data_IF_181277077969
#
_entry.id   IF_181277077969
#
_cell.length_a   1.000
_cell.length_b   1.000
_cell.length_c   1.000
_cell.angle_alpha   90.00
_cell.angle_beta   90.00
_cell.angle_gamma   90.00
#
_symmetry.space_group_name_H-M   'P 1'
#
loop_
_entity.id
_entity.type
_entity.pdbx_description
1 polymer ?
#
# COMPACT_ATOMS: atom_id res chain seq x y z
N UNK A 1 -35.56 -47.42 -83.26
CA UNK A 1 -35.35 -48.22 -82.09
C UNK A 1 -33.80 -48.02 -81.77
N UNK A 2 -33.92 -47.98 -80.52
CA UNK A 2 -32.05 -48.21 -79.97
C UNK A 2 -30.85 -47.64 -80.28
N UNK A 3 -30.26 -46.59 -79.99
CA UNK A 3 -28.87 -46.74 -80.35
C UNK A 3 -27.93 -46.27 -78.98
N UNK A 4 -27.09 -46.93 -78.74
CA UNK A 4 -26.84 -47.31 -77.68
C UNK A 4 -25.72 -46.11 -77.30
N UNK A 5 -25.74 -45.64 -75.84
CA UNK A 5 -24.85 -45.13 -74.97
C UNK A 5 -23.46 -45.60 -74.92
N UNK A 6 -22.98 -45.57 -76.25
CA UNK A 6 -21.43 -45.57 -76.45
C UNK A 6 -20.26 -45.43 -74.83
N UNK A 7 -19.95 -46.09 -74.32
CA UNK A 7 -18.63 -46.03 -73.31
C UNK A 7 -17.62 -44.90 -74.08
N UNK A 8 -17.45 -43.38 -74.16
CA UNK A 8 -16.70 -43.07 -74.70
C UNK A 8 -15.21 -43.25 -73.87
N UNK A 9 -14.31 -43.70 -74.42
CA UNK A 9 -13.14 -43.03 -74.51
C UNK A 9 -12.23 -43.35 -73.13
N UNK A 10 -11.78 -45.28 -73.28
CA UNK A 10 -10.61 -45.28 -72.32
C UNK A 10 -9.61 -45.29 -73.22
N UNK A 11 -9.33 -44.79 -74.62
CA UNK A 11 -8.68 -44.63 -75.61
C UNK A 11 -7.53 -43.47 -75.92
N UNK A 12 -6.81 -43.06 -75.47
CA UNK A 12 -6.10 -41.47 -75.07
C UNK A 12 -5.26 -41.74 -73.55
N UNK A 13 -4.73 -42.90 -73.48
CA UNK A 13 -3.85 -42.83 -72.34
C UNK A 13 -2.28 -41.87 -72.49
N UNK A 14 -3.18 -40.63 -72.30
CA UNK A 14 -2.22 -39.73 -70.87
C UNK A 14 -3.01 -40.11 -69.83
N UNK A 15 -2.72 -40.91 -68.55
CA UNK A 15 -3.39 -40.50 -67.36
C UNK A 15 -3.22 -38.95 -67.37
N UNK A 16 -3.45 -37.90 -67.37
CA UNK A 16 -3.59 -36.76 -67.10
C UNK A 16 -3.91 -36.43 -65.74
N UNK A 17 -2.49 -37.21 -65.23
CA UNK A 17 -1.89 -36.63 -63.74
C UNK A 17 -2.31 -35.10 -63.32
N UNK A 18 -2.15 -34.17 -63.94
CA UNK A 18 -1.75 -32.94 -63.79
C UNK A 18 -3.41 -32.21 -63.91
N UNK A 19 -4.12 -32.60 -64.32
CA UNK A 19 -5.81 -32.34 -64.11
C UNK A 19 -6.47 -33.16 -63.21
N UNK A 20 -6.03 -34.24 -63.01
CA UNK A 20 -6.29 -35.16 -61.84
C UNK A 20 -6.48 -34.83 -60.79
N UNK A 21 -4.55 -34.03 -60.48
CA UNK A 21 -4.03 -33.21 -59.13
C UNK A 21 -4.76 -32.15 -59.49
N UNK A 22 -5.18 -31.34 -60.46
CA UNK A 22 -5.68 -30.00 -60.15
C UNK A 22 -7.21 -29.95 -59.68
N UNK A 23 -8.25 -31.39 -60.38
CA UNK A 23 -9.47 -31.16 -59.43
C UNK A 23 -9.17 -31.70 -58.05
N UNK A 24 -7.75 -32.87 -57.46
CA UNK A 24 -7.91 -32.91 -56.47
C UNK A 24 -7.60 -31.69 -55.53
N UNK A 25 -6.33 -30.95 -55.80
CA UNK A 25 -5.94 -29.56 -55.40
C UNK A 25 -7.16 -28.64 -55.51
N UNK A 26 -8.04 -28.36 -56.06
CA UNK A 26 -8.86 -27.54 -56.12
C UNK A 26 -10.47 -27.84 -55.12
N UNK A 27 -10.36 -29.30 -55.01
CA UNK A 27 -10.89 -29.80 -53.85
C UNK A 27 -10.41 -29.41 -52.41
N UNK A 28 -9.47 -29.56 -52.44
CA UNK A 28 -8.83 -29.57 -51.33
C UNK A 28 -8.98 -27.43 -50.69
N UNK A 29 -8.55 -26.92 -51.84
CA UNK A 29 -8.69 -25.01 -51.76
C UNK A 29 -9.92 -25.01 -51.68
N UNK A 30 -11.19 -25.86 -52.06
CA UNK A 30 -12.34 -25.55 -51.53
C UNK A 30 -12.59 -25.70 -49.79
N UNK A 31 -12.27 -26.67 -49.34
CA UNK A 31 -12.37 -27.35 -48.18
C UNK A 31 -11.80 -26.44 -47.30
N UNK A 32 -10.22 -25.49 -47.55
CA UNK A 32 -9.70 -24.30 -47.15
C UNK A 32 -10.47 -23.56 -46.68
N UNK A 33 -11.01 -22.82 -48.09
CA UNK A 33 -11.47 -21.75 -47.93
C UNK A 33 -13.00 -21.53 -47.24
N UNK A 34 -13.89 -23.04 -47.22
CA UNK A 34 -14.50 -23.45 -46.02
C UNK A 34 -13.78 -23.75 -44.58
N UNK A 35 -13.29 -23.72 -44.38
CA UNK A 35 -12.44 -23.54 -42.91
C UNK A 35 -12.01 -21.81 -42.63
N UNK A 36 -11.54 -21.27 -43.82
CA UNK A 36 -11.46 -19.94 -43.70
C UNK A 36 -12.88 -18.72 -43.46
N UNK A 37 -13.49 -19.24 -43.88
CA UNK A 37 -14.52 -18.46 -44.19
C UNK A 37 -15.32 -19.32 -42.97
N UNK A 38 -15.29 -20.12 -42.77
CA UNK A 38 -15.58 -20.55 -40.43
C UNK A 38 -14.75 -20.01 -39.46
N UNK A 39 -13.61 -19.27 -40.01
CA UNK A 39 -12.94 -18.81 -38.74
C UNK A 39 -12.99 -17.43 -39.12
N UNK A 40 -13.48 -16.87 -40.11
CA UNK A 40 -13.78 -15.19 -40.39
C UNK A 40 -15.07 -15.37 -39.52
N UNK A 41 -15.66 -16.04 -39.48
CA UNK A 41 -17.41 -16.07 -39.28
C UNK A 41 -17.15 -16.09 -37.49
N UNK A 42 -16.45 -16.89 -36.99
CA UNK A 42 -16.01 -16.96 -35.76
C UNK A 42 -15.75 -15.48 -35.33
N UNK A 43 -14.44 -15.35 -36.07
CA UNK A 43 -13.90 -13.73 -35.35
C UNK A 43 -14.88 -12.67 -35.34
N UNK A 44 -15.44 -12.59 -36.39
CA UNK A 44 -16.61 -11.79 -36.07
C UNK A 44 -17.85 -11.52 -35.21
N UNK A 45 -18.33 -13.34 -34.74
CA UNK A 45 -19.51 -13.44 -33.27
C UNK A 45 -18.56 -13.15 -32.35
N UNK A 46 -16.91 -13.40 -32.06
CA UNK A 46 -16.35 -12.97 -31.29
C UNK A 46 -16.27 -11.83 -31.15
N UNK A 47 -16.08 -11.14 -31.88
CA UNK A 47 -15.98 -9.59 -31.23
C UNK A 47 -17.18 -8.62 -31.40
N UNK A 48 -18.36 -9.07 -31.81
CA UNK A 48 -19.69 -9.15 -31.66
C UNK A 48 -20.23 -8.99 -30.33
N UNK A 49 -19.33 -10.03 -29.91
CA UNK A 49 -19.73 -10.99 -27.98
C UNK A 49 -18.66 -9.86 -27.21
N UNK A 50 -17.60 -9.92 -27.48
CA UNK A 50 -16.95 -8.87 -26.74
C UNK A 50 -17.49 -7.63 -26.83
N UNK A 51 -17.80 -6.63 -28.18
CA UNK A 51 -18.37 -6.02 -28.09
C UNK A 51 -20.02 -5.75 -27.02
N UNK A 52 -20.79 -6.34 -27.16
CA UNK A 52 -22.11 -6.33 -26.50
C UNK A 52 -21.55 -6.62 -24.95
N UNK A 53 -20.81 -7.67 -24.40
CA UNK A 53 -20.09 -7.70 -23.15
C UNK A 53 -18.96 -6.18 -22.41
N UNK A 54 -18.48 -5.49 -23.35
CA UNK A 54 -18.32 -4.17 -22.98
C UNK A 54 -19.37 -3.37 -22.72
N UNK A 55 -20.03 -3.23 -23.67
CA UNK A 55 -21.35 -2.20 -23.68
C UNK A 55 -22.11 -2.78 -22.36
N UNK A 56 -22.57 -4.03 -22.07
CA UNK A 56 -23.47 -4.53 -20.80
C UNK A 56 -22.67 -4.14 -19.30
N UNK A 57 -21.03 -4.19 -19.48
CA UNK A 57 -20.45 -4.34 -18.05
C UNK A 57 -20.58 -2.56 -18.03
N UNK A 58 -20.60 -1.54 -19.15
CA UNK A 58 -20.27 -0.19 -18.96
C UNK A 58 -21.75 0.29 -18.38
N UNK A 59 -22.58 -0.29 -19.03
CA UNK A 59 -23.97 -0.06 -19.12
C UNK A 59 -24.19 -0.14 -17.46
N UNK A 60 -23.65 -1.63 -16.51
CA UNK A 60 -23.98 -2.06 -15.62
C UNK A 60 -22.70 -1.04 -14.22
N UNK A 61 -21.85 -0.63 -14.32
CA UNK A 61 -20.89 0.27 -13.72
C UNK A 61 -21.94 1.68 -13.65
N UNK A 62 -22.39 1.90 -14.97
CA UNK A 62 -23.37 3.36 -14.84
C UNK A 62 -24.99 3.44 -14.04
N UNK A 63 -25.35 2.31 -14.11
CA UNK A 63 -26.51 2.12 -13.31
C UNK A 63 -25.97 1.57 -12.07
N UNK A 64 -25.24 1.29 -11.48
CA UNK A 64 -24.71 1.11 -10.34
C UNK A 64 -24.45 2.14 -9.63
N UNK A 65 -23.49 3.24 -10.23
CA UNK A 65 -23.17 4.89 -10.02
C UNK A 65 -24.45 5.51 -9.40
N UNK A 66 -25.57 5.17 -10.41
CA UNK A 66 -26.94 5.91 -10.34
C UNK A 66 -27.71 5.27 -8.98
N UNK A 67 -27.22 4.32 -8.57
CA UNK A 67 -27.64 3.46 -7.26
C UNK A 67 -27.04 4.57 -5.95
N UNK A 68 -26.28 5.02 -6.25
CA UNK A 68 -25.22 5.68 -4.99
C UNK A 68 -26.03 6.70 -4.76
N UNK A 69 -26.24 7.16 -3.58
CA UNK A 69 -27.07 8.11 -2.82
C UNK A 69 -26.25 9.42 -2.79
N UNK A 70 -24.54 9.21 -2.91
CA UNK A 70 -23.52 10.44 -3.68
C UNK A 70 -23.63 10.90 -4.64
N UNK A 71 -23.90 10.04 -5.50
CA UNK A 71 -24.17 10.74 -6.84
C UNK A 71 -25.76 11.08 -6.98
N UNK A 72 -26.51 10.51 -6.80
CA UNK A 72 -28.33 10.98 -6.83
C UNK A 72 -28.76 12.54 -5.72
N UNK A 73 -28.36 12.81 -4.87
CA UNK A 73 -28.27 13.70 -3.66
C UNK A 73 -27.09 14.21 -3.54
N UNK A 74 -26.06 14.86 -4.64
CA UNK A 74 -24.80 15.70 -4.25
C UNK A 74 -25.21 16.81 -3.59
N UNK A 75 -24.37 17.12 -2.39
CA UNK A 75 -24.66 18.25 -0.94
C UNK A 75 -23.30 19.18 -1.31
N UNK A 76 -23.45 20.29 -1.19
CA UNK A 76 -22.11 20.90 -1.46
C UNK A 76 -21.97 21.58 0.03
N UNK A 77 -21.12 21.83 0.82
CA UNK A 77 -20.51 22.67 1.64
C UNK A 77 -19.56 24.02 1.27
N UNK A 78 -20.34 25.01 1.68
CA UNK A 78 -19.12 26.36 1.39
C UNK A 78 -18.86 26.79 2.68
N UNK A 79 -17.76 27.23 2.69
CA UNK A 79 -16.99 28.17 3.91
C UNK A 79 -17.01 29.35 3.67
N UNK A 80 -16.76 30.32 4.69
CA UNK A 80 -16.45 31.72 4.18
C UNK A 80 -14.92 31.84 4.38
N UNK A 81 -14.25 31.38 5.37
CA UNK A 81 -13.01 31.11 5.14
C UNK A 81 -12.42 29.39 4.93
N UNK A 82 -12.05 29.77 3.65
CA UNK A 82 -11.90 28.33 3.30
C UNK A 82 -10.78 27.74 3.84
N UNK A 83 -9.45 28.81 4.09
CA UNK A 83 -8.12 28.86 3.90
C UNK A 83 -7.72 28.27 5.78
N UNK A 84 -8.95 28.52 6.48
CA UNK A 84 -8.87 27.78 8.02
C UNK A 84 -9.52 26.56 7.94
N UNK A 85 -11.14 26.96 7.32
CA UNK A 85 -12.12 25.58 7.82
C UNK A 85 -12.55 24.99 6.49
N UNK A 86 -12.32 23.69 5.55
CA UNK A 86 -12.71 22.97 4.58
C UNK A 86 -13.94 22.15 5.21
N UNK A 87 -14.80 22.02 5.13
CA UNK A 87 -16.03 21.05 5.40
C UNK A 87 -16.49 20.21 3.67
N UNK A 88 -16.12 18.90 4.01
CA UNK A 88 -17.28 18.03 2.90
C UNK A 88 -18.54 17.57 3.46
N UNK A 89 -19.22 17.79 2.46
CA UNK A 89 -20.96 17.23 3.21
C UNK A 89 -20.93 15.72 2.44
N UNK A 90 -21.51 14.81 2.95
CA UNK A 90 -21.81 13.78 2.66
C UNK A 90 -23.75 13.53 1.84
N UNK A 91 -23.80 12.77 1.66
CA UNK A 91 -25.50 12.79 0.79
C UNK A 91 -26.70 13.09 1.76
N UNK A 92 -26.28 12.71 2.97
CA UNK A 92 -27.20 12.69 4.09
C UNK A 92 -27.26 14.02 4.67
N UNK A 93 -26.52 14.83 4.39
CA UNK A 93 -25.87 16.12 4.71
C UNK A 93 -27.20 16.94 4.98
N UNK A 94 -27.78 17.56 6.21
CA UNK A 94 -28.56 18.25 5.93
C UNK A 94 -28.70 20.17 5.71
N UNK A 95 -29.38 20.35 4.10
CA UNK A 95 -29.32 21.41 4.17
C UNK A 95 -29.69 22.76 5.18
N UNK A 96 -28.41 23.25 5.78
CA UNK A 96 -28.62 24.50 6.88
C UNK A 96 -27.23 25.13 6.79
N UNK A 97 -27.38 26.15 7.35
CA UNK A 97 -26.21 26.90 7.90
C UNK A 97 -25.56 26.74 9.08
N UNK A 98 -24.25 26.36 9.33
CA UNK A 98 -23.50 26.45 10.53
C UNK A 98 -22.30 27.61 10.99
N UNK A 99 -22.55 27.74 12.15
CA UNK A 99 -21.39 28.77 12.74
C UNK A 99 -20.24 27.73 13.52
N UNK A 100 -18.93 28.19 12.89
CA UNK A 100 -17.64 27.39 13.40
C UNK A 100 -16.73 28.46 13.90
N UNK A 101 -16.49 27.99 15.36
CA UNK A 101 -15.18 28.99 15.42
C UNK A 101 -14.65 28.06 16.46
N UNK A 102 -13.14 28.49 15.72
CA UNK A 102 -11.90 28.01 16.01
C UNK A 102 -10.85 28.09 17.20
N UNK A 103 -11.04 27.96 18.36
CA UNK A 103 -10.62 28.29 19.56
C UNK A 103 -8.54 28.30 19.61
N UNK A 104 -8.73 26.85 19.30
CA UNK A 104 -7.10 26.71 19.40
C UNK A 104 -7.01 24.96 17.70
N UNK A 105 -6.12 24.96 17.52
CA UNK A 105 -5.80 23.77 16.48
C UNK A 105 -5.42 22.81 17.06
N UNK A 106 -5.39 21.69 16.98
CA UNK A 106 -4.99 20.41 17.41
C UNK A 106 -3.22 20.00 16.96
N UNK A 107 -2.66 20.18 18.08
CA UNK A 107 -1.38 20.05 17.94
C UNK A 107 -0.52 18.67 18.81
N UNK A 108 0.57 18.53 17.63
CA UNK A 108 1.05 16.89 18.39
C UNK A 108 2.00 17.33 19.00
N UNK A 109 1.97 15.83 20.52
CA UNK A 109 2.42 16.05 21.50
C UNK A 109 3.96 16.26 21.19
N UNK A 110 5.10 16.64 21.44
CA UNK A 110 6.52 16.55 21.29
C UNK A 110 7.59 16.61 22.20
N UNK A 111 8.72 16.02 22.54
CA UNK A 111 9.63 16.51 23.89
C UNK A 111 10.69 16.56 22.77
N UNK A 112 11.68 17.67 22.84
CA UNK A 112 12.70 17.54 22.25
C UNK A 112 13.82 18.09 23.29
N UNK A 113 15.03 18.27 23.06
CA UNK A 113 16.33 19.07 23.56
C UNK A 113 15.75 20.37 23.54
N UNK A 114 15.72 21.38 24.78
CA UNK A 114 15.99 22.75 24.51
C UNK A 114 16.15 23.49 23.45
N UNK A 115 15.83 24.44 22.81
CA UNK A 115 17.15 24.95 22.36
C UNK A 115 18.40 25.76 22.80
N UNK A 116 19.34 25.40 21.79
CA UNK A 116 20.62 25.77 22.31
C UNK A 116 21.41 24.69 23.78
N UNK A 117 20.42 23.78 24.09
CA UNK A 117 21.10 22.59 24.65
C UNK A 117 21.58 21.70 24.44
N UNK A 118 22.51 20.89 24.93
CA UNK A 118 22.39 19.64 24.47
C UNK A 118 22.19 18.41 25.26
N UNK A 119 21.61 17.26 25.01
CA UNK A 119 21.56 15.82 25.75
C UNK A 119 22.18 15.95 27.19
N UNK A 120 22.05 16.04 28.32
CA UNK A 120 22.40 16.22 29.99
C UNK A 120 23.67 14.50 29.42
N UNK A 121 24.38 14.49 30.14
CA UNK A 121 25.16 13.49 30.42
C UNK A 121 25.50 13.40 32.44
N UNK A 122 25.33 12.61 32.81
CA UNK A 122 25.48 11.94 34.66
C UNK A 122 27.34 11.93 34.64
N UNK A 123 27.45 11.42 33.45
CA UNK A 123 28.87 10.69 33.70
C UNK A 123 29.94 12.29 32.78
N UNK A 124 30.33 13.20 34.06
CA UNK A 124 31.25 14.38 33.05
C UNK A 124 32.48 13.83 32.30
N UNK A 125 32.66 12.98 33.62
CA UNK A 125 34.18 12.86 32.68
C UNK A 125 34.14 12.23 31.03
N UNK A 126 33.10 11.65 30.34
CA UNK A 126 32.53 11.52 28.79
C UNK A 126 31.15 12.71 28.41
N UNK A 127 31.75 14.51 27.98
CA UNK A 127 30.36 14.92 27.99
C UNK A 127 30.26 15.02 26.06
N UNK A 128 30.91 14.32 25.60
CA UNK A 128 30.43 14.20 23.83
C UNK A 128 30.06 11.90 23.76
N UNK A 129 29.39 11.75 25.11
CA UNK A 129 29.21 10.43 24.57
C UNK A 129 27.90 10.19 24.79
N UNK A 130 27.71 9.05 23.54
CA UNK A 130 26.45 8.96 23.02
C UNK A 130 25.86 7.71 23.43
N UNK A 131 26.82 7.15 24.49
CA UNK A 131 26.53 5.83 25.06
C UNK A 131 25.49 6.02 25.72
N UNK A 132 24.64 5.21 26.27
CA UNK A 132 23.28 5.61 27.33
C UNK A 132 23.74 4.92 28.51
N UNK A 133 24.53 4.62 29.00
CA UNK A 133 25.86 4.76 30.29
C UNK A 133 26.15 5.49 30.77
N UNK A 134 26.63 6.37 29.89
CA UNK A 134 27.34 7.99 30.01
C UNK A 134 26.21 8.80 30.08
N UNK A 135 25.41 8.86 29.36
CA UNK A 135 24.06 9.53 29.59
C UNK A 135 23.38 9.87 30.77
N UNK A 136 23.10 8.25 31.39
CA UNK A 136 22.38 7.90 32.11
C UNK A 136 22.87 7.73 34.20
N UNK A 137 23.90 7.35 33.46
CA UNK A 137 24.58 6.92 35.01
C UNK A 137 25.84 7.67 35.40
N UNK A 138 26.51 8.14 36.51
CA UNK A 138 27.40 8.96 36.82
C UNK A 138 28.44 8.20 36.81
N UNK A 139 29.45 8.60 36.51
CA UNK A 139 31.30 7.67 35.83
C UNK A 139 31.03 6.77 34.78
N UNK A 140 29.44 6.56 34.08
CA UNK A 140 29.22 5.71 33.14
C UNK A 140 30.02 3.76 33.75
N UNK A 141 29.50 4.04 34.87
CA UNK A 141 29.73 2.39 35.19
C UNK A 141 28.52 1.73 35.57
N UNK A 142 28.78 0.55 35.98
CA UNK A 142 27.37 -0.29 36.44
C UNK A 142 26.62 -0.02 38.18
N UNK A 143 26.26 0.18 38.90
CA UNK A 143 25.97 0.18 39.68
C UNK A 143 26.23 -0.97 40.69
N UNK A 144 26.93 -0.82 41.95
CA UNK A 144 26.69 -2.16 42.91
C UNK A 144 25.45 -2.86 43.10
N UNK A 145 25.77 -4.25 42.84
CA UNK A 145 24.68 -4.89 43.05
C UNK A 145 23.36 -5.24 41.84
N UNK A 146 23.92 -4.97 41.04
CA UNK A 146 23.22 -4.88 39.61
C UNK A 146 23.71 -5.95 38.93
N UNK A 147 22.93 -7.05 38.52
CA UNK A 147 22.97 -7.95 37.44
C UNK A 147 23.21 -7.96 36.18
N UNK A 148 23.86 -8.55 35.01
CA UNK A 148 23.88 -8.38 33.61
C UNK A 148 22.16 -8.72 33.30
N UNK A 149 21.34 -9.38 33.57
CA UNK A 149 20.22 -9.80 33.47
C UNK A 149 19.05 -8.96 33.49
N UNK A 150 19.69 -7.25 34.51
CA UNK A 150 18.69 -6.30 35.43
C UNK A 150 17.94 -5.76 34.39
N UNK A 151 16.96 -4.86 34.21
CA UNK A 151 16.59 -4.06 33.81
C UNK A 151 17.36 -2.30 34.44
N UNK A 152 18.46 -2.01 33.17
CA UNK A 152 19.20 -1.05 33.77
C UNK A 152 18.32 0.48 33.69
N UNK A 153 17.32 0.53 32.60
CA UNK A 153 16.54 1.83 31.94
C UNK A 153 15.13 1.04 31.91
N UNK A 154 14.05 1.71 32.06
CA UNK A 154 13.14 1.53 31.27
C UNK A 154 12.09 2.59 31.26
N UNK A 155 11.18 2.77 29.97
CA UNK A 155 10.19 3.90 29.74
C UNK A 155 9.16 3.35 29.06
N UNK A 156 7.91 3.83 29.62
CA UNK A 156 6.64 3.62 29.40
C UNK A 156 6.10 4.52 28.57
N UNK A 157 5.71 4.19 27.05
CA UNK A 157 5.54 4.90 26.25
C UNK A 157 3.97 5.13 26.00
N UNK A 158 3.31 6.05 25.83
CA UNK A 158 1.63 6.16 25.53
C UNK A 158 1.18 7.23 24.69
N UNK A 159 0.50 6.64 23.46
CA UNK A 159 -0.03 7.57 22.58
C UNK A 159 -1.38 7.98 22.84
N UNK A 160 -1.83 7.86 24.34
CA UNK A 160 -3.77 7.86 24.45
C UNK A 160 -4.45 6.57 24.66
N UNK A 161 -3.71 6.05 23.56
CA UNK A 161 -5.25 4.79 23.33
C UNK A 161 -3.72 3.45 23.62
N UNK A 162 -2.73 3.76 23.26
CA UNK A 162 -1.90 2.06 23.85
C UNK A 162 -0.47 2.88 24.54
N UNK A 163 -0.25 1.41 25.02
CA UNK A 163 1.37 1.84 25.89
C UNK A 163 1.97 0.92 25.26
N UNK A 164 3.06 0.83 25.22
CA UNK A 164 4.36 -0.27 24.81
C UNK A 164 5.47 0.04 26.22
N UNK A 165 6.16 -0.68 26.74
CA UNK A 165 7.10 -0.99 27.57
C UNK A 165 8.73 -1.02 26.90
N UNK A 166 9.77 0.10 27.11
CA UNK A 166 10.64 -0.33 26.25
C UNK A 166 12.13 -0.56 27.31
N UNK A 167 12.70 -1.29 27.57
CA UNK A 167 13.61 -1.88 28.16
C UNK A 167 14.84 -2.18 27.97
N UNK A 168 15.94 -1.96 28.90
CA UNK A 168 17.14 -1.93 28.15
C UNK A 168 17.85 -2.51 29.43
N UNK A 169 18.70 -3.81 29.10
CA UNK A 169 19.19 -4.92 30.55
C UNK A 169 20.84 -4.12 30.77
N UNK A 170 21.21 -4.52 32.03
CA UNK A 170 22.66 -4.20 32.13
C UNK A 170 23.53 -4.30 31.63
N UNK A 171 23.41 -5.89 30.77
CA UNK A 171 24.46 -5.81 29.91
C UNK A 171 24.13 -5.29 28.80
N UNK A 172 23.17 -4.66 27.92
CA UNK A 172 23.08 -3.97 27.07
C UNK A 172 23.61 -2.17 27.12
N UNK A 173 23.30 -1.95 28.25
CA UNK A 173 23.97 -0.70 28.47
C UNK A 173 25.72 -0.86 28.98
N UNK A 174 26.03 -1.64 29.89
CA UNK A 174 27.29 -1.39 30.97
C UNK A 174 28.20 -2.11 29.73
N UNK A 175 27.94 -3.18 28.67
CA UNK A 175 28.97 -4.39 28.21
C UNK A 175 28.92 -3.90 26.54
N UNK A 176 27.54 -3.82 26.11
CA UNK A 176 27.38 -3.49 24.39
C UNK A 176 27.27 -2.25 24.21
N UNK A 177 27.33 -1.32 25.45
CA UNK A 177 27.50 -0.16 24.97
C UNK A 177 26.38 0.72 24.24
N UNK A 178 25.20 0.24 24.41
CA UNK A 178 24.07 0.66 23.43
C UNK A 178 23.97 2.37 23.31
N UNK A 179 23.39 2.54 22.58
CA UNK A 179 23.51 4.62 22.23
C UNK A 179 22.30 5.29 22.40
N UNK A 180 22.00 6.22 22.24
CA UNK A 180 20.88 7.35 21.80
C UNK A 180 20.34 6.76 20.60
N UNK A 181 21.07 5.98 19.82
CA UNK A 181 20.33 6.15 18.45
C UNK A 181 19.77 4.60 18.85
N UNK A 182 20.78 3.92 19.48
CA UNK A 182 19.42 2.30 19.86
C UNK A 182 18.02 2.49 20.25
N UNK A 183 18.34 3.65 21.37
CA UNK A 183 17.16 4.34 22.17
C UNK A 183 15.95 4.10 21.37
N UNK A 184 16.65 5.67 20.18
CA UNK A 184 15.71 5.82 19.21
C UNK A 184 14.85 5.10 18.50
N UNK A 185 15.63 3.88 17.99
CA UNK A 185 15.48 3.00 17.09
C UNK A 185 14.45 1.54 18.27
N UNK A 186 14.49 1.64 19.38
CA UNK A 186 13.58 0.94 20.20
C UNK A 186 11.92 1.23 20.30
N UNK A 187 12.13 2.87 20.27
CA UNK A 187 11.36 3.82 20.55
C UNK A 187 10.80 3.75 19.59
N UNK A 188 10.83 3.50 18.15
CA UNK A 188 10.32 3.09 16.54
C UNK A 188 9.68 2.10 16.21
N UNK A 189 10.45 0.93 17.19
CA UNK A 189 9.80 -0.06 16.91
C UNK A 189 8.54 -0.37 17.78
N UNK A 190 8.56 0.41 19.09
CA UNK A 190 7.78 0.00 20.31
C UNK A 190 6.51 0.16 20.06
N UNK A 191 6.17 -1.54 20.20
CA UNK A 191 4.35 -1.69 19.42
C UNK A 191 3.10 -2.18 20.92
N UNK A 192 2.55 -2.11 20.75
CA UNK A 192 0.90 -2.14 21.66
C UNK A 192 0.31 -3.24 20.92
N UNK A 193 0.11 -3.85 21.95
CA UNK A 193 -1.46 -4.81 21.65
C UNK A 193 -2.10 -4.33 21.39
N UNK A 194 -3.14 -3.89 20.18
CA UNK A 194 -4.57 -3.42 20.20
C UNK A 194 -5.96 -4.14 20.46
N UNK A 195 -6.67 -3.69 20.40
CA UNK A 195 -8.17 -4.43 21.09
C UNK A 195 -8.58 -5.51 20.46
N UNK A 196 -7.64 -5.53 19.32
CA UNK A 196 -8.54 -6.85 18.10
C UNK A 196 -6.95 -7.71 18.46
N UNK A 197 -6.11 -7.68 19.22
CA UNK A 197 -5.31 -8.91 19.73
C UNK A 197 -3.58 -8.36 19.03
N UNK A 198 -3.64 -7.88 18.05
CA UNK A 198 -2.76 -7.50 17.01
C UNK A 198 -1.51 -6.05 17.08
N UNK A 199 -0.17 -6.08 17.28
CA UNK A 199 0.43 -5.65 17.37
C UNK A 199 0.53 -4.19 16.26
N UNK A 200 0.25 -3.48 17.50
CA UNK A 200 0.16 -1.89 16.21
C UNK A 200 1.07 -0.72 16.70
N UNK A 201 1.88 0.39 16.06
CA UNK A 201 2.37 0.99 16.40
C UNK A 201 2.05 1.88 17.16
N UNK A 202 2.52 2.42 18.41
CA UNK A 202 2.82 3.57 19.28
C UNK A 202 2.39 5.18 18.18
N UNK A 203 3.05 5.18 16.78
CA UNK A 203 2.94 6.24 16.31
C UNK A 203 3.70 7.50 16.95
N UNK A 204 5.00 6.35 17.88
CA UNK A 204 6.12 7.77 18.43
C UNK A 204 7.13 7.52 17.66
N UNK A 205 7.66 8.84 17.00
CA UNK A 205 8.97 8.68 16.62
C UNK A 205 10.07 9.26 17.42
N UNK A 206 10.98 8.49 17.82
CA UNK A 206 12.57 9.02 17.68
C UNK A 206 13.56 9.40 17.48
N UNK A 207 14.40 10.64 17.54
CA UNK A 207 15.23 10.39 16.84
C UNK A 207 16.19 11.32 18.05
N UNK A 208 18.08 10.33 17.37
CA UNK A 208 19.00 11.25 17.95
C UNK A 208 19.92 12.01 16.84
N UNK A 209 20.36 13.44 16.82
CA UNK A 209 21.12 13.64 16.20
C UNK A 209 22.34 14.38 16.53
N UNK A 210 23.76 13.86 16.14
CA UNK A 210 24.66 13.97 16.72
C UNK A 210 25.17 15.52 16.34
N UNK A 211 25.07 15.99 15.12
CA UNK A 211 25.50 17.14 15.27
C UNK A 211 24.73 18.26 15.90
N UNK A 212 23.60 18.65 16.16
CA UNK A 212 23.11 19.36 17.23
C UNK A 212 23.48 18.58 18.89
N UNK A 213 24.04 17.20 18.79
CA UNK A 213 23.23 16.51 20.03
C UNK A 213 22.34 16.92 20.52
N UNK A 214 20.93 16.25 19.98
CA UNK A 214 19.69 16.60 20.52
C UNK A 214 18.97 15.65 20.24
N UNK A 215 18.12 15.21 21.05
CA UNK A 215 17.23 13.66 20.96
C UNK A 215 15.87 14.39 20.99
N UNK A 216 14.69 14.14 20.23
CA UNK A 216 13.75 14.79 19.91
C UNK A 216 12.46 13.01 19.89
N UNK A 217 11.68 13.38 20.44
CA UNK A 217 10.58 12.56 20.46
C UNK A 217 9.10 13.32 19.76
N UNK A 218 8.71 12.61 18.36
CA UNK A 218 7.01 13.30 18.39
C UNK A 218 6.16 12.27 18.10
N UNK A 219 4.76 12.39 18.54
CA UNK A 219 3.41 12.12 18.27
C UNK A 219 3.19 12.42 16.41
N UNK A 220 3.21 11.22 16.01
CA UNK A 220 3.35 11.36 14.27
C UNK A 220 1.77 10.64 13.97
#
# INVERSE_FOLDING_TARGET
MAGARGIYGLSGSGIDVESLVKVGMMSEQKKYDRLYKKEVETEWRKEAFADVYSAVNTFRSSMSDMRLSSRTKPMTATSSLSDMVTATANANAGVMSHTVEVTQAASNAYLMTASGQKVARTNTAAPASVALKDVAFAGGTMPAGMASGDTALSFKLSNGTGTAEVKFTAEEIFTKNLTLNDLATRINNARFIDSDGKKSALNITASYDAVSDAFSIVNT
#
